data_IF_082928300254
#
_entry.id   IF_082928300254
#
_cell.length_a   1.000
_cell.length_b   1.000
_cell.length_c   1.000
_cell.angle_alpha   90.00
_cell.angle_beta   90.00
_cell.angle_gamma   90.00
#
_symmetry.space_group_name_H-M   'P 1'
#
loop_
_entity.id
_entity.type
_entity.pdbx_description
1 polymer ?
#
# COMPACT_ATOMS: atom_id res chain seq x y z
N UNK A 1 10.91 -1.69 0.88
CA UNK A 1 9.85 -0.66 0.71
C UNK A 1 10.46 1.04 0.14
N UNK A 2 9.86 1.26 2.03
CA UNK A 2 10.93 2.66 2.25
C UNK A 2 12.26 2.73 1.59
N UNK A 3 13.10 1.80 1.39
CA UNK A 3 14.32 2.21 0.62
C UNK A 3 13.94 2.42 -1.50
N UNK A 4 13.12 1.69 -1.46
CA UNK A 4 12.53 1.56 -2.74
C UNK A 4 11.97 3.24 -3.19
N UNK A 5 11.27 3.78 -2.16
CA UNK A 5 10.61 4.89 -3.04
C UNK A 5 11.53 6.24 -2.56
N UNK A 6 12.34 6.17 -1.27
CA UNK A 6 13.24 7.27 -1.50
C UNK A 6 14.28 6.98 -3.05
N UNK A 7 14.69 5.64 -3.26
CA UNK A 7 15.44 5.82 -5.07
C UNK A 7 14.69 6.21 -5.86
N UNK A 8 13.46 5.94 -5.53
CA UNK A 8 12.34 6.18 -6.77
C UNK A 8 12.28 7.63 -7.13
N UNK A 9 11.98 8.37 -5.80
CA UNK A 9 12.33 9.77 -5.49
C UNK A 9 12.82 10.85 -5.96
N UNK A 10 14.43 10.27 -4.92
CA UNK A 10 15.63 11.38 -4.91
C UNK A 10 15.61 12.00 -3.98
N UNK A 11 16.41 13.05 -3.53
CA UNK A 11 16.76 14.00 -2.64
C UNK A 11 16.07 15.29 -3.72
N UNK A 12 15.49 16.20 -2.89
CA UNK A 12 15.23 16.21 -1.51
C UNK A 12 13.57 15.76 -1.03
N UNK A 13 13.13 15.17 -1.73
CA UNK A 13 11.72 14.55 -1.67
C UNK A 13 11.46 13.35 -1.02
N UNK A 14 12.53 12.84 -1.40
CA UNK A 14 13.18 11.36 -0.42
C UNK A 14 13.34 11.26 1.31
N UNK A 15 13.51 12.76 1.56
CA UNK A 15 13.89 13.08 3.03
C UNK A 15 12.30 13.52 3.92
N UNK A 16 11.36 13.32 2.89
CA UNK A 16 10.09 14.07 3.73
C UNK A 16 8.84 12.85 3.46
N UNK A 17 9.94 11.62 2.85
CA UNK A 17 8.33 10.17 3.00
C UNK A 17 8.80 9.52 4.25
N UNK A 18 7.44 9.27 5.20
CA UNK A 18 7.22 9.14 6.65
C UNK A 18 6.68 7.51 6.73
N UNK A 19 7.16 7.21 7.44
CA UNK A 19 6.59 5.69 7.88
C UNK A 19 5.63 6.24 8.82
N UNK A 20 4.43 5.64 8.67
CA UNK A 20 3.44 5.92 9.49
C UNK A 20 2.87 5.11 10.75
N UNK A 21 2.73 3.44 10.25
CA UNK A 21 2.71 2.68 11.02
C UNK A 21 3.58 2.56 12.41
N UNK A 22 4.46 3.36 12.26
CA UNK A 22 5.39 3.10 13.26
C UNK A 22 4.26 4.22 14.23
N UNK A 23 3.99 5.68 13.87
CA UNK A 23 3.53 6.65 14.71
C UNK A 23 1.82 6.06 15.03
N UNK A 24 1.39 5.73 13.82
CA UNK A 24 -0.21 5.42 14.38
C UNK A 24 -0.65 3.87 13.32
N UNK A 25 -0.77 3.33 14.21
CA UNK A 25 -1.54 1.64 13.57
C UNK A 25 -2.54 1.62 13.09
N UNK A 26 -3.27 2.68 13.22
CA UNK A 26 -5.12 2.72 12.67
C UNK A 26 -5.19 3.89 11.62
N UNK A 27 -3.74 4.28 11.09
CA UNK A 27 -3.82 5.07 9.67
C UNK A 27 -4.33 4.48 8.73
N UNK A 28 -4.22 3.10 8.38
CA UNK A 28 -5.03 2.10 7.07
C UNK A 28 -3.95 2.51 6.14
N UNK A 29 -2.84 2.89 6.03
CA UNK A 29 -1.69 2.73 5.74
C UNK A 29 -0.30 2.92 5.78
N UNK A 30 1.08 2.23 5.55
CA UNK A 30 2.16 2.46 6.27
C UNK A 30 2.93 3.62 5.78
N UNK A 31 2.97 4.06 4.30
CA UNK A 31 4.21 5.14 4.62
C UNK A 31 3.14 6.24 3.85
N UNK A 32 3.69 7.48 3.82
CA UNK A 32 3.42 8.86 2.93
C UNK A 32 4.55 9.23 2.80
N UNK A 33 4.35 9.27 0.87
CA UNK A 33 5.22 9.56 -0.18
C UNK A 33 4.74 10.80 -0.87
N UNK A 34 5.13 10.94 -2.02
CA UNK A 34 4.91 11.75 -2.90
C UNK A 34 4.88 10.82 -4.42
N UNK A 35 3.81 11.12 -5.22
CA UNK A 35 3.90 10.65 -6.36
C UNK A 35 5.05 11.20 -7.51
N UNK A 36 5.47 12.44 -7.27
CA UNK A 36 6.90 12.83 -8.17
C UNK A 36 7.67 13.86 -7.34
N UNK A 37 8.65 14.01 -7.90
CA UNK A 37 9.54 14.98 -6.87
C UNK A 37 8.73 16.19 -7.05
N UNK A 38 7.94 16.87 -8.23
CA UNK A 38 7.26 17.93 -8.34
C UNK A 38 5.59 18.04 -7.80
N UNK A 39 5.84 17.15 -6.86
CA UNK A 39 4.15 17.13 -5.86
C UNK A 39 4.92 18.25 -5.03
N UNK A 40 3.72 18.60 -4.74
CA UNK A 40 3.67 19.93 -3.50
C UNK A 40 3.38 19.46 -1.57
N UNK A 41 2.27 18.76 -2.26
CA UNK A 41 1.59 18.05 -0.83
C UNK A 41 1.98 16.40 -1.54
N UNK A 42 2.06 15.62 0.13
CA UNK A 42 1.98 14.07 -0.26
C UNK A 42 1.08 13.44 -0.74
N UNK A 43 0.62 13.23 -1.71
CA UNK A 43 -0.10 12.45 -2.47
C UNK A 43 -0.07 11.27 -2.71
N UNK A 44 0.65 10.29 -2.01
CA UNK A 44 1.03 8.95 -1.95
C UNK A 44 0.77 8.48 -0.65
N UNK A 45 0.19 7.43 -0.64
CA UNK A 45 -0.33 6.59 0.56
C UNK A 45 0.15 5.44 0.14
N UNK A 46 0.66 4.63 0.98
CA UNK A 46 1.00 3.23 0.61
C UNK A 46 0.83 2.30 1.61
N UNK A 47 0.18 1.12 1.80
CA UNK A 47 -0.09 0.03 2.22
C UNK A 47 1.04 -1.05 1.82
N UNK A 48 1.54 -1.58 2.40
CA UNK A 48 2.75 -3.01 2.14
C UNK A 48 1.89 -4.28 2.42
N UNK A 49 2.41 -4.80 1.44
CA UNK A 49 1.67 -6.55 1.73
C UNK A 49 2.79 -7.46 1.16
N UNK A 50 2.77 -8.29 2.24
CA UNK A 50 3.85 -9.58 1.78
C UNK A 50 2.75 -10.22 1.04
N UNK A 51 3.31 -10.51 -0.22
CA UNK A 51 2.18 -11.68 -0.85
C UNK A 51 3.08 -12.44 -1.11
N UNK A 52 2.16 -13.72 -0.54
CA UNK A 52 2.94 -15.80 -0.96
C UNK A 52 2.29 -16.20 -1.79
N UNK A 53 2.56 -16.71 -2.52
CA UNK A 53 1.92 -17.89 -3.61
C UNK A 53 1.07 -17.22 -4.05
N UNK A 54 -0.31 -16.75 -3.85
CA UNK A 54 -1.39 -16.42 -4.71
C UNK A 54 -1.88 -15.17 -3.56
N UNK A 55 -1.91 -14.71 -2.53
CA UNK A 55 -2.76 -13.58 -2.27
C UNK A 55 -2.00 -12.94 -0.67
N UNK A 56 -3.05 -12.06 -0.36
CA UNK A 56 -2.74 -11.52 1.04
C UNK A 56 -4.01 -11.05 1.38
N UNK A 57 -4.39 -10.54 2.92
CA UNK A 57 -4.88 -10.25 3.47
C UNK A 57 -5.12 -8.89 3.58
N UNK A 58 -6.69 -7.92 3.91
CA UNK A 58 -6.81 -6.51 4.01
C UNK A 58 -7.56 -6.29 4.80
N UNK A 59 -7.33 -5.72 5.52
CA UNK A 59 -8.30 -5.09 6.58
C UNK A 59 -9.46 -4.28 6.30
N UNK A 60 -10.44 -4.19 6.96
CA UNK A 60 -11.57 -3.53 7.02
C UNK A 60 -10.94 -2.07 6.76
N UNK A 61 -10.51 -1.30 7.83
CA UNK A 61 -9.99 -0.19 7.75
C UNK A 61 -8.99 -0.37 6.61
N UNK A 62 -8.42 -0.73 6.72
CA UNK A 62 -7.00 -0.71 5.20
C UNK A 62 -7.79 -0.34 3.87
N UNK A 63 -8.75 -1.42 3.67
CA UNK A 63 -10.17 -1.21 2.51
C UNK A 63 -10.78 0.07 2.51
N UNK A 64 -11.48 0.56 3.69
CA UNK A 64 -11.94 2.15 3.62
C UNK A 64 -11.42 3.17 3.27
N UNK A 65 -9.98 2.98 4.13
CA UNK A 65 -8.69 3.87 3.94
C UNK A 65 -8.76 4.30 2.08
N UNK A 66 -8.60 3.11 1.37
CA UNK A 66 -8.51 2.94 0.45
C UNK A 66 -9.15 3.28 -0.67
N UNK A 67 -10.64 3.25 0.08
CA UNK A 67 -11.67 4.02 -1.12
C UNK A 67 -12.03 5.80 -0.86
N UNK A 68 -11.46 5.72 0.74
CA UNK A 68 -11.45 7.80 0.82
C UNK A 68 -10.33 7.80 0.26
N UNK A 69 -9.15 7.72 0.21
CA UNK A 69 -7.95 7.97 -0.63
C UNK A 69 -8.05 7.54 -2.59
N UNK A 70 -8.68 7.05 -2.83
CA UNK A 70 -9.03 6.84 -3.94
C UNK A 70 -7.44 6.43 -4.62
N UNK A 71 -7.14 7.37 -5.77
CA UNK A 71 -6.36 7.42 -6.93
C UNK A 71 -4.68 7.63 -5.94
N UNK A 72 -5.01 8.25 -4.98
CA UNK A 72 -4.05 8.49 -4.09
C UNK A 72 -3.14 7.58 -3.20
N UNK A 73 -4.02 6.76 -3.23
CA UNK A 73 -3.72 4.81 -2.12
C UNK A 73 -3.42 4.05 -3.18
N UNK A 74 -1.84 3.22 -2.92
CA UNK A 74 -0.95 2.10 -3.14
C UNK A 74 -1.09 1.34 -2.60
N UNK A 75 -1.13 0.21 -3.20
CA UNK A 75 -0.88 -1.45 -2.60
C UNK A 75 0.62 -1.42 -3.09
N UNK A 76 1.64 -1.83 -2.43
CA UNK A 76 3.11 -2.09 -3.13
C UNK A 76 2.84 -3.99 -2.00
N UNK A 77 3.36 -4.67 -3.06
CA UNK A 77 2.90 -6.00 -3.10
C UNK A 77 4.84 -6.83 -3.35
N UNK A 78 4.48 -7.00 -1.69
CA UNK A 78 6.18 -7.43 -1.71
C UNK A 78 6.09 -9.25 -1.81
N UNK A 79 7.20 -10.01 -2.78
CA UNK A 79 7.29 -11.38 -2.64
C UNK A 79 8.76 -11.55 -1.64
N UNK A 80 8.24 -12.11 -0.44
CA UNK A 80 9.52 -12.41 0.28
C UNK A 80 10.33 -13.65 -0.26
N UNK A 81 10.12 -14.06 -0.93
CA UNK A 81 10.74 -14.91 -2.07
C UNK A 81 11.79 -14.88 -3.14
N UNK A 82 11.55 -13.55 -3.38
CA UNK A 82 12.10 -12.70 -4.38
C UNK A 82 12.83 -11.27 -4.05
N UNK A 83 12.75 -11.25 -2.92
CA UNK A 83 13.50 -9.84 -2.28
C UNK A 83 14.70 -9.25 -2.21
N UNK A 84 15.68 -10.44 -2.02
CA UNK A 84 16.35 -10.23 -1.91
C UNK A 84 17.43 -10.83 -3.09
N UNK A 85 16.60 -10.68 -4.39
CA UNK A 85 17.07 -10.53 -6.28
C UNK A 85 17.52 -9.00 -6.09
N UNK A 86 18.76 -8.62 -6.85
CA UNK A 86 19.37 -7.55 -7.00
C UNK A 86 18.60 -6.27 -8.05
N UNK A 87 17.79 -7.42 -8.88
CA UNK A 87 16.58 -6.14 -9.31
C UNK A 87 14.86 -6.20 -9.45
N UNK A 88 14.98 -6.64 -7.69
CA UNK A 88 13.85 -6.81 -7.30
C UNK A 88 12.74 -5.57 -6.94
N UNK A 89 11.87 -5.24 -7.70
CA UNK A 89 10.76 -4.33 -7.46
C UNK A 89 9.60 -4.66 -6.84
N UNK A 90 8.81 -4.24 -5.92
CA UNK A 90 7.19 -4.23 -5.43
C UNK A 90 6.17 -4.42 -6.76
N UNK A 91 5.01 -5.06 -7.16
CA UNK A 91 4.22 -5.12 -7.50
C UNK A 91 3.32 -3.26 -7.32
N UNK A 92 3.23 -2.94 -7.58
CA UNK A 92 2.42 -1.39 -7.71
C UNK A 92 1.59 -1.45 -7.70
N UNK A 93 0.39 -1.63 -7.44
CA UNK A 93 -1.44 -1.52 -7.40
C UNK A 93 -1.63 0.12 -7.00
N UNK A 94 -2.21 1.24 -7.99
CA UNK A 94 -3.03 2.45 -8.02
C UNK A 94 -4.38 1.90 -7.39
N UNK A 95 -5.19 2.56 -7.03
CA UNK A 95 -6.21 2.67 -6.52
C UNK A 95 -7.03 1.52 -6.40
N UNK A 96 -6.65 0.31 -5.45
CA UNK A 96 -6.96 -0.73 -5.32
C UNK A 96 -8.31 -0.96 -4.53
N UNK A 97 -9.17 -0.04 -4.15
CA UNK A 97 -10.33 -0.47 -4.21
C UNK A 97 -11.31 -0.32 -5.24
N UNK A 98 -10.68 0.18 -6.65
CA UNK A 98 -11.08 -0.31 -7.45
C UNK A 98 -10.25 -1.15 -8.27
N UNK A 99 -9.56 -0.96 -8.40
CA UNK A 99 -8.79 -2.21 -9.56
C UNK A 99 -8.75 -3.41 -9.26
N UNK A 100 -8.61 -3.63 -7.44
CA UNK A 100 -8.91 -5.12 -7.40
C UNK A 100 -10.22 -5.37 -6.87
N UNK A 101 -11.32 -4.57 -6.72
CA UNK A 101 -12.12 -5.10 -6.42
C UNK A 101 -13.13 -5.22 -7.62
N UNK A 102 -12.73 -4.45 -8.65
CA UNK A 102 -13.84 -4.90 -9.80
C UNK A 102 -13.05 -5.67 -10.87
N UNK A 103 -11.57 -5.93 -10.70
CA UNK A 103 -11.02 -6.51 -11.50
C UNK A 103 -11.39 -8.17 -11.40
N UNK A 104 -11.48 -8.74 -12.75
CA UNK A 104 -11.56 -10.20 -12.93
C UNK A 104 -10.57 -11.10 -12.06
N UNK A 105 -9.17 -10.48 -12.43
CA UNK A 105 -8.01 -11.04 -12.09
C UNK A 105 -7.55 -11.62 -10.36
N UNK A 106 -8.41 -10.90 -9.70
CA UNK A 106 -8.56 -11.08 -8.64
C UNK A 106 -9.90 -11.94 -7.67
N UNK A 107 -9.44 -13.23 -6.83
CA UNK A 107 -10.54 -13.52 -5.94
C UNK A 107 -10.61 -12.72 -5.10
N UNK A 108 -11.82 -12.40 -4.49
CA UNK A 108 -12.20 -11.70 -3.28
C UNK A 108 -13.28 -12.19 -2.20
N UNK A 109 -12.46 -12.80 -1.49
CA UNK A 109 -12.89 -13.23 -0.20
C UNK A 109 -13.43 -13.05 1.02
N UNK A 110 -14.59 -12.81 1.85
CA UNK A 110 -14.42 -12.00 3.21
C UNK A 110 -14.11 -13.24 3.92
N UNK A 111 -12.79 -12.76 5.16
CA UNK A 111 -12.43 -13.98 5.87
C UNK A 111 -12.45 -13.84 7.50
N UNK A 112 -13.41 -12.75 7.93
CA UNK A 112 -13.82 -12.58 9.15
C UNK A 112 -14.76 -12.11 9.17
N UNK A 113 -15.90 -12.06 9.99
CA UNK A 113 -17.17 -11.44 10.72
C UNK A 113 -16.97 -10.82 12.05
N UNK A 114 -17.30 -9.66 12.50
CA UNK A 114 -17.29 -9.45 13.59
C UNK A 114 -18.89 -9.30 13.99
N UNK A 115 -19.14 -9.78 15.59
CA UNK A 115 -19.98 -10.31 15.87
C UNK A 115 -20.38 -9.56 16.95
N UNK A 116 -21.65 -8.81 17.15
CA UNK A 116 -21.59 -7.86 18.67
C UNK A 116 -23.02 -7.99 19.15
N UNK A 117 -23.41 -7.86 20.29
CA UNK A 117 -25.16 -8.03 20.96
C UNK A 117 -25.38 -6.24 21.30
N UNK A 118 -26.45 -6.38 20.42
CA UNK A 118 -26.93 -5.42 20.31
C UNK A 118 -27.85 -4.52 21.55
#
# INVERSE_FOLDING_TARGET
VLEFEKNRLGAPSSDKIRRISEVDATAGYDIISYDSIQSIEMDRFIEVKAISSSGFYWSKNEYETAKLKGETYYLYLVDLHKINQPDYTPEIIQNPAVTIMESEAWLVEAQSYSIRRI
#
